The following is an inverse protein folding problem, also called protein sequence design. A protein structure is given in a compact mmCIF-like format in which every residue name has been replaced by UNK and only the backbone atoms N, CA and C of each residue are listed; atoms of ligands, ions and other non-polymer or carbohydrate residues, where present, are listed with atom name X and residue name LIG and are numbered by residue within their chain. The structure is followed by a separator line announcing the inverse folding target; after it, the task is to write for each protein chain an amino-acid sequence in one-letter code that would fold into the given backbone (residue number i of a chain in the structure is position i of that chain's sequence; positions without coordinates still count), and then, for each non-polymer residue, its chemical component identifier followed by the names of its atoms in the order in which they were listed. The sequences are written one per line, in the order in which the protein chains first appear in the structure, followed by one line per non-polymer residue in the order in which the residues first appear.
data_IF_368576675579
#
_entry.id   IF_368576675579
#
_cell.length_a   1.000
_cell.length_b   1.000
_cell.length_c   1.000
_cell.angle_alpha   90.00
_cell.angle_beta   90.00
_cell.angle_gamma   90.00
#
_symmetry.space_group_name_H-M   'P 1'
#
loop_
_entity.id
_entity.type
_entity.pdbx_description
1 polymer ?
#
# COMPACT_ATOMS: atom_id res chain seq x y z
N UNK A 1 4.71 -44.61 9.50
CA UNK A 1 4.73 -43.05 9.93
C UNK A 1 3.34 -42.15 9.90
N UNK A 2 2.91 -41.92 11.32
CA UNK A 2 1.71 -40.95 10.41
C UNK A 2 1.90 -39.67 9.96
N UNK A 3 1.00 -39.20 9.08
CA UNK A 3 0.97 -37.54 8.45
C UNK A 3 0.17 -37.21 9.55
N UNK A 4 1.07 -36.20 10.23
CA UNK A 4 0.63 -35.16 11.44
C UNK A 4 -0.90 -34.71 10.65
N UNK A 5 -1.81 -34.55 11.30
CA UNK A 5 -3.57 -33.95 10.62
C UNK A 5 -2.83 -32.28 10.67
N UNK A 6 -3.21 -31.44 9.56
CA UNK A 6 -3.29 -29.83 9.44
C UNK A 6 -2.93 -29.20 10.60
N UNK A 7 -4.55 -29.76 12.12
CA UNK A 7 -4.67 -29.36 13.23
C UNK A 7 -3.40 -29.91 14.09
N UNK A 8 -2.92 -30.39 14.39
CA UNK A 8 -1.81 -31.09 15.00
C UNK A 8 -0.18 -29.97 15.36
N UNK A 9 0.12 -29.56 13.45
CA UNK A 9 1.05 -28.92 13.19
C UNK A 9 0.81 -27.44 14.08
N UNK A 10 -0.69 -26.88 13.69
CA UNK A 10 -1.17 -25.99 13.97
C UNK A 10 -0.73 -25.51 15.85
N UNK A 11 -1.72 -26.87 16.34
CA UNK A 11 -1.34 -26.83 17.68
C UNK A 11 0.18 -27.15 18.39
N UNK A 12 0.87 -27.43 17.53
CA UNK A 12 2.00 -27.59 17.89
C UNK A 12 3.07 -26.25 17.83
N UNK A 13 2.39 -25.42 16.78
CA UNK A 13 3.22 -23.89 16.57
C UNK A 13 2.60 -23.25 17.44
N UNK A 14 1.20 -23.18 18.56
CA UNK A 14 1.11 -22.11 19.45
C UNK A 14 1.31 -22.89 20.82
N UNK A 15 1.19 -23.87 21.02
CA UNK A 15 0.33 -24.50 22.23
C UNK A 15 2.27 -25.44 22.26
N UNK A 16 2.88 -25.02 23.56
CA UNK A 16 4.07 -26.02 24.41
C UNK A 16 3.58 -27.33 24.43
N UNK A 17 3.99 -28.44 23.79
CA UNK A 17 2.97 -30.18 24.04
C UNK A 17 3.76 -30.10 25.34
N UNK A 18 4.49 -29.96 26.36
CA UNK A 18 5.13 -30.46 27.33
C UNK A 18 4.12 -29.55 28.46
N UNK A 19 4.16 -28.83 28.07
CA UNK A 19 3.20 -27.53 29.53
C UNK A 19 1.44 -27.39 29.24
N UNK A 20 1.19 -28.04 27.83
CA UNK A 20 0.13 -27.48 27.52
C UNK A 20 -0.77 -26.23 27.29
N UNK A 21 0.09 -24.65 27.80
CA UNK A 21 0.69 -23.70 27.88
C UNK A 21 0.50 -22.83 26.36
N UNK A 22 -0.26 -21.72 25.88
CA UNK A 22 0.79 -20.55 25.14
C UNK A 22 1.91 -20.37 25.31
N UNK A 23 2.61 -20.93 23.68
CA UNK A 23 4.23 -20.10 23.71
C UNK A 23 4.36 -18.42 24.35
N UNK A 24 3.16 -17.90 24.76
CA UNK A 24 3.50 -16.84 24.99
C UNK A 24 3.67 -16.37 25.99
N UNK A 25 5.45 -15.76 26.54
CA UNK A 25 5.49 -15.84 27.92
C UNK A 25 5.11 -14.65 28.41
N UNK A 26 5.31 -13.32 27.77
CA UNK A 26 4.44 -12.11 28.13
C UNK A 26 3.39 -11.36 27.02
N UNK A 27 2.82 -10.68 27.26
CA UNK A 27 1.58 -9.84 26.49
C UNK A 27 2.33 -8.42 26.20
N UNK A 28 2.75 -8.34 25.60
CA UNK A 28 3.09 -7.28 24.98
C UNK A 28 3.26 -6.64 23.86
N UNK A 29 2.76 -5.17 23.73
CA UNK A 29 2.49 -4.16 22.12
C UNK A 29 3.42 -5.00 20.88
N UNK A 30 4.63 -5.53 20.77
CA UNK A 30 5.81 -6.12 19.64
C UNK A 30 4.84 -7.00 19.16
N UNK A 31 4.34 -7.89 20.20
CA UNK A 31 4.00 -9.44 20.09
C UNK A 31 2.43 -9.66 19.81
N UNK A 32 1.26 -8.06 19.49
CA UNK A 32 0.64 -8.03 19.71
C UNK A 32 -0.27 -9.19 18.29
N UNK A 33 0.43 -8.88 16.97
CA UNK A 33 0.24 -9.12 16.04
C UNK A 33 0.11 -10.91 15.99
N UNK A 34 1.72 -10.69 16.76
CA UNK A 34 1.92 -12.83 16.67
C UNK A 34 0.76 -13.36 17.53
N UNK A 35 -0.05 -12.63 18.30
CA UNK A 35 -0.61 -13.17 19.46
C UNK A 35 -2.36 -13.33 18.45
N UNK A 36 -2.20 -12.34 17.58
CA UNK A 36 -3.28 -12.25 16.87
C UNK A 36 -3.62 -13.16 15.57
N UNK A 37 -2.63 -13.94 14.98
CA UNK A 37 -2.42 -14.62 14.40
C UNK A 37 -2.86 -16.03 15.09
N UNK A 38 -1.88 -16.40 16.59
CA UNK A 38 -2.20 -17.26 16.81
C UNK A 38 -3.52 -17.67 17.50
N UNK A 39 -4.33 -16.28 17.55
CA UNK A 39 -5.91 -16.51 18.03
C UNK A 39 -6.76 -16.81 16.75
N UNK A 40 -6.63 -16.79 15.78
CA UNK A 40 -7.22 -16.96 14.17
C UNK A 40 -6.86 -18.53 14.29
N UNK A 41 -5.41 -18.99 14.27
CA UNK A 41 -5.47 -20.40 13.64
C UNK A 41 -5.67 -21.23 15.06
N UNK A 42 -6.13 -21.00 16.11
CA UNK A 42 -6.38 -21.53 17.52
C UNK A 42 -8.07 -21.64 17.08
N UNK A 43 -8.17 -20.80 16.81
CA UNK A 43 -9.80 -20.83 16.78
C UNK A 43 -10.71 -21.97 15.05
N UNK A 44 -9.66 -21.48 14.25
CA UNK A 44 -10.19 -22.49 13.17
C UNK A 44 -10.10 -23.66 13.25
N UNK A 45 -9.27 -24.46 14.20
CA UNK A 45 -8.66 -25.74 14.41
C UNK A 45 -9.71 -26.13 15.25
N UNK A 46 -11.01 -25.41 16.10
CA UNK A 46 -11.58 -25.20 17.11
C UNK A 46 -11.13 -25.50 18.45
N UNK A 47 -9.96 -24.88 19.00
CA UNK A 47 -8.85 -25.83 19.99
C UNK A 47 -10.10 -24.62 20.90
N UNK A 48 -10.01 -22.90 20.53
CA UNK A 48 -11.24 -22.29 21.75
C UNK A 48 -12.78 -22.12 20.77
N UNK A 49 -13.47 -22.39 21.56
CA UNK A 49 -15.14 -22.72 21.15
C UNK A 49 -15.43 -21.39 20.61
N UNK A 50 -15.25 -19.92 20.93
CA UNK A 50 -15.55 -18.97 20.73
C UNK A 50 -14.54 -17.82 20.28
N UNK A 51 -14.47 -17.19 19.15
CA UNK A 51 -13.20 -16.01 19.38
C UNK A 51 -13.45 -15.13 20.70
N UNK A 52 -14.57 -14.90 21.41
CA UNK A 52 -14.30 -14.08 22.61
C UNK A 52 -13.17 -14.80 23.44
N UNK A 53 -13.37 -16.02 23.45
CA UNK A 53 -12.53 -16.88 24.41
C UNK A 53 -10.71 -16.98 24.37
N UNK A 54 -10.94 -17.20 22.94
CA UNK A 54 -9.74 -16.46 21.99
C UNK A 54 -8.68 -14.94 22.45
N UNK A 55 -9.69 -14.38 22.01
CA UNK A 55 -9.14 -12.90 21.94
C UNK A 55 -9.28 -12.65 23.91
N UNK A 56 -9.22 -13.39 25.07
CA UNK A 56 -9.45 -13.30 26.13
C UNK A 56 -8.13 -14.16 26.40
N UNK A 57 -7.85 -15.38 26.37
CA UNK A 57 -6.58 -16.05 26.51
C UNK A 57 -5.46 -15.52 25.76
N UNK A 58 -5.64 -14.85 24.37
CA UNK A 58 -4.31 -14.27 23.87
C UNK A 58 -4.03 -12.84 23.82
N UNK A 59 -5.00 -12.15 25.15
CA UNK A 59 -5.21 -11.05 25.30
C UNK A 59 -4.96 -9.91 23.95
N UNK A 60 -5.59 -9.88 23.04
CA UNK A 60 -5.87 -9.69 21.42
C UNK A 60 -7.34 -8.81 21.62
N UNK A 61 -7.42 -7.27 21.11
CA UNK A 61 -8.76 -7.13 20.93
C UNK A 61 -9.46 -7.50 20.46
N UNK A 62 -10.63 -8.09 20.66
CA UNK A 62 -11.88 -8.56 19.41
C UNK A 62 -11.93 -8.41 18.56
N UNK A 63 -12.01 -7.12 18.06
CA UNK A 63 -12.10 -6.57 16.53
C UNK A 63 -11.38 -6.52 15.74
N UNK A 64 -9.81 -6.68 16.22
CA UNK A 64 -8.73 -7.02 15.47
C UNK A 64 -8.83 -8.57 15.29
N UNK A 65 -9.02 -9.50 16.23
CA UNK A 65 -9.25 -10.76 15.89
C UNK A 65 -10.63 -11.16 14.76
N UNK A 66 -11.40 -10.85 14.74
CA UNK A 66 -12.20 -10.61 13.81
C UNK A 66 -11.99 -10.73 12.72
N UNK A 67 -11.32 -9.32 12.42
CA UNK A 67 -10.55 -9.18 10.86
C UNK A 67 -9.87 -10.11 10.01
N UNK A 68 -9.08 -10.25 11.22
CA UNK A 68 -8.12 -11.48 11.18
C UNK A 68 -8.31 -13.09 10.84
N UNK A 69 -9.89 -13.40 11.07
CA UNK A 69 -10.34 -14.59 10.77
C UNK A 69 -11.22 -14.27 9.84
N UNK A 70 -11.03 -13.47 9.54
CA UNK A 70 -12.14 -13.24 7.83
C UNK A 70 -11.42 -12.58 6.83
N UNK A 71 -9.92 -12.96 7.06
CA UNK A 71 -8.64 -12.86 5.85
C UNK A 71 -8.05 -11.69 6.16
N UNK A 72 -8.37 -10.70 6.89
CA UNK A 72 -7.67 -9.69 6.46
C UNK A 72 -6.56 -9.31 7.32
N UNK A 73 -5.32 -9.12 6.04
CA UNK A 73 -4.02 -8.70 7.14
C UNK A 73 -3.63 -7.59 7.37
N UNK A 74 -2.52 -7.35 8.22
CA UNK A 74 -2.58 -6.26 8.62
C UNK A 74 -1.77 -4.47 8.03
N UNK A 75 -2.57 -3.72 8.33
CA UNK A 75 -2.09 -3.17 7.46
C UNK A 75 -0.28 -2.72 6.72
N UNK A 76 0.32 -2.69 7.61
CA UNK A 76 1.80 -3.07 7.23
C UNK A 76 2.19 -4.37 6.60
N UNK A 77 1.52 -5.49 6.53
CA UNK A 77 1.64 -6.48 5.56
C UNK A 77 0.93 -6.48 4.39
N UNK A 78 -0.03 -5.34 4.57
CA UNK A 78 -0.61 -5.20 3.18
C UNK A 78 0.22 -4.27 1.82
N UNK A 79 1.48 -4.28 2.40
CA UNK A 79 2.27 -3.36 1.28
C UNK A 79 1.85 -2.17 1.59
N UNK A 80 1.73 -1.44 3.10
CA UNK A 80 1.41 -0.52 3.95
C UNK A 80 1.54 1.11 2.95
N UNK A 81 2.80 0.99 1.59
CA UNK A 81 2.25 2.04 1.32
C UNK A 81 1.45 1.81 -0.08
N UNK A 82 0.36 1.28 0.09
CA UNK A 82 0.20 1.17 -1.25
C UNK A 82 0.32 1.88 -2.95
N UNK A 83 1.85 1.80 -2.81
CA UNK A 83 2.57 1.79 -3.62
C UNK A 83 3.14 0.62 -4.79
N UNK A 84 2.31 0.63 -5.74
CA UNK A 84 2.56 -0.05 -7.43
C UNK A 84 4.01 -0.28 -7.91
N UNK A 85 4.89 0.81 -7.69
CA UNK A 85 6.20 1.25 -7.79
C UNK A 85 7.07 1.26 -6.62
N UNK A 86 8.16 0.67 -6.90
CA UNK A 86 9.36 1.11 -6.01
C UNK A 86 9.80 2.27 -6.40
N UNK A 87 10.67 2.61 -4.84
CA UNK A 87 11.16 3.68 -4.34
C UNK A 87 11.58 4.79 -5.97
N UNK A 88 12.28 3.40 -6.55
CA UNK A 88 13.40 3.49 -7.81
C UNK A 88 11.97 4.47 -9.09
N UNK A 89 11.34 2.98 -8.93
CA UNK A 89 10.48 3.18 -10.51
C UNK A 89 9.26 4.59 -10.16
N UNK A 90 9.12 4.75 -8.69
CA UNK A 90 8.52 6.02 -8.11
C UNK A 90 9.28 7.19 -8.56
N UNK A 91 10.47 7.28 -8.42
CA UNK A 91 11.54 8.91 -8.76
C UNK A 91 11.63 8.34 -10.13
N UNK A 92 11.68 7.62 -11.05
CA UNK A 92 11.47 7.55 -12.45
C UNK A 92 10.23 8.38 -13.05
N UNK A 93 9.03 7.76 -12.79
CA UNK A 93 7.95 8.52 -13.06
C UNK A 93 7.47 9.85 -12.13
N UNK A 94 8.17 10.29 -11.42
CA UNK A 94 8.65 11.58 -10.93
C UNK A 94 9.23 12.47 -11.44
N UNK A 95 10.53 12.26 -11.72
CA UNK A 95 11.27 13.07 -13.00
C UNK A 95 10.52 13.26 -14.84
N UNK A 96 9.70 12.22 -14.76
CA UNK A 96 9.14 11.97 -15.85
C UNK A 96 8.23 12.99 -16.35
N UNK A 97 7.44 12.98 -14.61
CA UNK A 97 5.91 14.39 -14.56
C UNK A 97 6.89 15.82 -14.57
N UNK A 98 8.41 15.66 -13.69
CA UNK A 98 8.49 17.40 -13.95
C UNK A 98 8.85 17.94 -14.81
N UNK A 99 9.34 16.90 -16.34
CA UNK A 99 9.88 16.88 -17.65
C UNK A 99 8.31 17.60 -17.66
N UNK A 100 7.67 17.12 -17.91
CA UNK A 100 6.56 17.25 -18.51
C UNK A 100 5.47 18.77 -18.63
N UNK A 101 6.11 19.37 -17.35
CA UNK A 101 5.29 20.40 -16.35
C UNK A 101 6.01 21.42 -16.51
N UNK A 102 7.25 20.98 -17.07
CA UNK A 102 9.01 22.58 -17.00
C UNK A 102 8.26 22.61 -18.69
N UNK A 103 8.00 21.83 -19.28
CA UNK A 103 7.41 21.91 -20.65
C UNK A 103 5.88 22.34 -20.89
N UNK A 104 5.54 22.80 -19.96
CA UNK A 104 4.12 23.42 -20.00
C UNK A 104 3.16 22.52 -20.46
N UNK A 105 2.87 21.55 -19.75
CA UNK A 105 2.59 20.84 -20.16
C UNK A 105 1.64 20.35 -19.12
N UNK A 106 0.32 19.55 -19.05
CA UNK A 106 -0.57 19.25 -18.15
C UNK A 106 -0.58 17.69 -17.91
N UNK A 107 -0.16 17.20 -16.62
CA UNK A 107 0.05 16.16 -16.31
C UNK A 107 -1.39 14.90 -16.29
N UNK A 108 -1.95 14.32 -17.43
CA UNK A 108 -3.43 13.57 -17.54
C UNK A 108 -2.76 12.60 -16.54
N UNK A 109 -4.08 11.64 -16.12
CA UNK A 109 -3.95 10.42 -15.86
C UNK A 109 -3.73 9.26 -16.53
N UNK A 110 -4.46 9.36 -17.17
CA UNK A 110 -4.31 8.57 -18.50
C UNK A 110 -2.65 8.33 -19.17
N UNK A 111 -1.65 9.27 -19.44
CA UNK A 111 -0.32 9.45 -19.64
C UNK A 111 0.42 8.88 -18.70
N UNK A 112 -0.31 9.29 -17.15
CA UNK A 112 0.85 8.95 -15.96
C UNK A 112 1.16 7.19 -15.88
N UNK A 113 -0.68 6.47 -16.39
CA UNK A 113 -0.54 5.30 -16.12
C UNK A 113 0.04 4.68 -17.12
N UNK A 114 0.15 4.96 -18.41
CA UNK A 114 0.55 4.38 -19.26
C UNK A 114 2.37 4.64 -19.36
N UNK A 115 2.99 5.73 -19.12
CA UNK A 115 3.97 5.74 -18.42
C UNK A 115 4.67 4.79 -17.64
N UNK A 116 4.07 4.85 -16.49
CA UNK A 116 4.08 3.71 -15.64
C UNK A 116 4.35 1.95 -15.75
N UNK A 117 2.96 1.84 -16.80
CA UNK A 117 3.40 0.81 -17.01
C UNK A 117 4.47 0.56 -18.50
N UNK A 118 5.17 1.29 -18.88
CA UNK A 118 6.17 1.19 -19.92
C UNK A 118 7.19 1.22 -18.99
N UNK A 119 7.47 1.57 -17.55
CA UNK A 119 8.68 1.00 -16.39
C UNK A 119 8.34 -0.30 -16.61
N UNK A 120 7.28 -0.69 -16.30
CA UNK A 120 7.30 -2.00 -15.68
C UNK A 120 7.60 -2.96 -17.13
N UNK A 121 7.38 -2.67 -18.23
CA UNK A 121 7.69 -3.34 -19.16
C UNK A 121 9.16 -3.40 -19.33
N UNK A 122 9.66 -2.26 -19.88
CA UNK A 122 10.95 -2.10 -19.89
C UNK A 122 11.58 -2.77 -18.88
N UNK A 123 11.53 -3.09 -17.23
CA UNK A 123 12.14 -3.68 -16.55
C UNK A 123 12.24 -5.27 -16.33
N UNK A 124 11.25 -5.70 -17.35
CA UNK A 124 11.06 -7.25 -17.50
C UNK A 124 10.02 -7.51 -16.34
N UNK A 125 9.76 -6.77 -15.69
CA UNK A 125 8.68 -7.06 -14.46
C UNK A 125 6.81 -7.08 -14.91
N UNK A 126 6.57 -7.66 -16.48
CA UNK A 126 5.74 -8.14 -16.76
C UNK A 126 4.69 -9.12 -16.03
N UNK A 127 4.69 -8.99 -14.40
CA UNK A 127 3.85 -9.78 -14.30
C UNK A 127 2.33 -9.48 -14.33
N UNK A 128 1.48 -10.30 -14.45
CA UNK A 128 0.17 -10.03 -15.60
C UNK A 128 -0.50 -9.00 -14.28
N UNK A 129 -0.22 -9.40 -13.00
CA UNK A 129 -1.24 -8.52 -11.93
C UNK A 129 -0.26 -7.18 -11.61
N UNK A 130 0.91 -6.62 -12.11
CA UNK A 130 1.73 -5.32 -11.81
C UNK A 130 1.04 -4.33 -12.65
N UNK A 131 0.02 -3.82 -12.67
CA UNK A 131 -0.15 -2.63 -13.66
C UNK A 131 -0.35 -1.44 -12.99
N UNK A 132 0.16 -0.62 -13.25
CA UNK A 132 -0.84 1.13 -12.79
C UNK A 132 -1.86 1.19 -13.30
N UNK A 133 -2.94 1.07 -11.69
CA UNK A 133 -4.30 1.55 -12.65
C UNK A 133 -4.63 2.62 -12.41
N UNK A 134 -6.07 3.37 -12.85
CA UNK A 134 -6.86 4.67 -12.73
C UNK A 134 -6.40 5.29 -11.07
N UNK A 135 -7.03 4.23 -10.59
CA UNK A 135 -7.00 4.38 -9.28
C UNK A 135 -5.42 4.66 -8.58
N UNK A 136 -4.66 3.73 -9.04
CA UNK A 136 -3.09 4.69 -8.51
C UNK A 136 -2.50 5.85 -8.89
N UNK A 137 -2.96 6.29 -10.53
CA UNK A 137 -2.76 7.68 -10.77
C UNK A 137 -3.71 8.53 -9.75
N UNK A 138 -4.52 8.37 -9.63
CA UNK A 138 -5.01 9.41 -9.05
C UNK A 138 -4.62 10.14 -7.61
N UNK A 139 -4.21 8.57 -7.08
CA UNK A 139 -4.04 8.71 -5.61
C UNK A 139 -2.18 9.51 -5.77
N UNK A 140 -1.30 9.22 -6.82
CA UNK A 140 -0.09 9.61 -6.96
C UNK A 140 -0.22 10.98 -7.31
N UNK A 141 -1.29 11.39 -8.15
CA UNK A 141 -0.96 13.04 -7.88
C UNK A 141 -1.08 13.58 -6.91
N UNK A 142 -2.43 12.77 -5.95
CA UNK A 142 -3.15 13.80 -5.00
C UNK A 142 -1.68 13.57 -3.88
N UNK A 143 -0.57 12.51 -3.37
CA UNK A 143 0.12 12.52 -2.63
C UNK A 143 1.16 13.17 -3.18
N UNK A 144 1.55 13.71 -4.86
CA UNK A 144 2.72 14.51 -5.12
C UNK A 144 1.88 16.00 -5.63
N UNK A 145 0.78 16.30 -5.08
CA UNK A 145 -0.15 17.54 -5.72
C UNK A 145 1.02 18.70 -5.34
N UNK A 146 2.14 18.75 -4.34
CA UNK A 146 2.80 19.99 -4.51
C UNK A 146 4.20 19.68 -5.74
N UNK A 147 4.51 19.03 -6.51
CA UNK A 147 4.95 19.23 -8.15
C UNK A 147 4.12 19.33 -8.61
N UNK A 148 3.14 18.63 -8.61
CA UNK A 148 2.28 17.83 -10.09
C UNK A 148 0.95 19.15 -9.79
N UNK A 149 0.85 19.67 -8.88
CA UNK A 149 0.05 21.04 -9.09
C UNK A 149 0.61 22.35 -9.77
N UNK A 150 0.69 22.77 -10.80
CA UNK A 150 1.35 23.85 -11.66
C UNK A 150 0.99 24.91 -10.63
N UNK A 151 2.01 25.64 -9.94
CA UNK A 151 1.45 26.78 -9.38
C UNK A 151 0.79 27.86 -10.25
N UNK A 152 -0.08 28.14 -10.49
CA UNK A 152 -1.28 29.14 -11.21
C UNK A 152 -0.59 30.03 -11.83
N UNK A 153 0.17 30.73 -11.10
CA UNK A 153 0.72 32.40 -10.68
C UNK A 153 1.75 32.72 -12.17
N UNK A 154 2.37 31.82 -12.87
CA UNK A 154 2.68 32.12 -13.90
C UNK A 154 2.20 31.85 -15.38
N UNK A 155 1.13 31.45 -15.17
CA UNK A 155 0.27 31.04 -16.67
C UNK A 155 -0.64 32.59 -17.31
N UNK A 156 -0.57 33.41 -16.01
CA UNK A 156 -1.57 34.38 -16.10
C UNK A 156 -0.37 35.03 -16.42
N UNK A 157 0.92 35.82 -16.00
CA UNK A 157 1.77 36.94 -15.99
C UNK A 157 2.04 36.25 -17.57
N UNK A 158 2.84 34.85 -18.03
CA UNK A 158 3.65 35.08 -19.16
C UNK A 158 2.22 35.54 -20.35
N UNK A 159 0.88 34.97 -20.01
CA UNK A 159 -0.11 35.48 -21.29
C UNK A 159 -0.10 36.90 -21.29
N UNK A 160 -0.06 37.77 -19.93
CA UNK A 160 -0.13 39.08 -20.27
C UNK A 160 1.37 40.19 -20.27
N UNK A 161 2.50 39.70 -20.47
CA UNK A 161 3.62 39.05 -20.94
C UNK A 161 3.18 39.79 -22.56
N UNK A 162 3.23 38.28 -23.48
CA UNK A 162 3.01 38.39 -24.71
C UNK A 162 1.77 39.17 -25.39
N UNK A 163 0.86 39.51 -24.54
CA UNK A 163 -0.02 40.84 -24.86
C UNK A 163 0.12 41.99 -24.97
N UNK A 164 1.03 42.20 -23.96
CA UNK A 164 2.18 43.65 -24.36
C UNK A 164 2.93 43.54 -24.74
N UNK A 165 3.78 42.63 -25.43
CA UNK A 165 4.74 42.90 -26.46
C UNK A 165 3.79 42.79 -28.03
N UNK A 166 2.66 41.77 -27.65
CA UNK A 166 2.28 42.60 -29.07
C UNK A 166 1.27 44.14 -28.83
N UNK A 167 1.03 44.12 -28.02
CA UNK A 167 0.73 45.49 -28.64
C UNK A 167 1.51 46.80 -28.82
N UNK A 168 2.78 46.34 -28.18
CA UNK A 168 3.60 47.14 -28.49
C UNK A 168 4.00 47.47 -30.07
N UNK A 169 4.24 46.10 -30.57
CA UNK A 169 4.50 45.84 -32.06
C UNK A 169 3.34 46.60 -33.26
N UNK A 170 2.24 46.53 -32.86
CA UNK A 170 0.82 47.42 -33.45
C UNK A 170 0.99 48.95 -33.60
N UNK A 171 1.82 49.28 -32.85
CA UNK A 171 1.57 50.71 -32.33
C UNK A 171 3.30 51.85 -32.82
N UNK A 172 3.69 51.13 -33.62
CA UNK A 172 4.66 51.54 -34.84
C UNK A 172 4.49 51.64 -36.11
#
# INVERSE_FOLDING_TARGET
MSALQPDDDTLRKWIDPNTGKLKFTRFHEYNLEERTVAGADLFRIRYYKTMTEASKALRVPYKRLRSRVHGHQPVKANGGRNKALSPEEEAEVLMWAHRQITQGHHIKGAALVQHANAIFATRGDCQPDKQASKIWARRFIKRNAHIVKRIATHSHDAKRQAGADGATIDSL
#
